data_IF_049979927952
#
_entry.id   IF_049979927952
#
_cell.length_a   1.000
_cell.length_b   1.000
_cell.length_c   1.000
_cell.angle_alpha   90.00
_cell.angle_beta   90.00
_cell.angle_gamma   90.00
#
_symmetry.space_group_name_H-M   'P 1'
#
loop_
_entity.id
_entity.type
_entity.pdbx_description
1 polymer ?
#
# COMPACT_ATOMS: atom_id res chain seq x y z
N UNK A 1 -36.93 -47.61 -0.51
CA UNK A 1 -37.25 -45.99 -1.08
C UNK A 1 -35.63 -45.69 -0.88
N UNK A 2 -34.36 -45.34 -1.59
CA UNK A 2 -32.95 -44.66 -1.37
C UNK A 2 -33.19 -43.24 -1.55
N UNK A 3 -32.09 -42.82 -0.54
CA UNK A 3 -32.42 -41.45 -0.16
C UNK A 3 -31.82 -40.56 -0.99
N UNK A 4 -32.28 -39.29 -0.97
CA UNK A 4 -31.71 -38.71 -2.26
C UNK A 4 -30.18 -38.41 -1.84
N UNK A 5 -29.29 -37.89 -2.58
CA UNK A 5 -28.24 -37.01 -2.17
C UNK A 5 -27.96 -35.49 -1.95
N UNK A 6 -27.58 -35.55 -0.88
CA UNK A 6 -27.14 -34.07 0.03
C UNK A 6 -26.44 -33.75 -0.92
N UNK A 7 -27.19 -32.13 -1.01
CA UNK A 7 -25.89 -31.27 -2.18
C UNK A 7 -25.01 -30.50 -1.19
N UNK A 8 -23.72 -31.10 -1.44
CA UNK A 8 -22.62 -30.09 -1.28
C UNK A 8 -22.70 -28.40 -0.60
N UNK A 9 -23.14 -28.32 0.35
CA UNK A 9 -22.99 -27.18 1.08
C UNK A 9 -22.27 -25.78 0.68
N UNK A 10 -22.63 -25.15 -0.21
CA UNK A 10 -22.07 -24.07 -0.74
C UNK A 10 -21.58 -23.64 0.41
N UNK A 11 -20.01 -23.32 0.24
CA UNK A 11 -18.82 -22.77 1.44
C UNK A 11 -18.75 -21.14 0.67
N UNK A 12 -20.24 -20.57 1.79
CA UNK A 12 -20.21 -18.95 1.15
C UNK A 12 -18.82 -18.33 1.60
N UNK A 13 -18.13 -17.85 1.13
CA UNK A 13 -17.11 -17.10 0.67
C UNK A 13 -16.97 -16.38 2.06
N UNK A 14 -16.13 -16.64 3.18
CA UNK A 14 -16.42 -15.67 4.30
C UNK A 14 -16.37 -13.94 3.76
N UNK A 15 -17.37 -13.34 3.95
CA UNK A 15 -16.52 -11.82 3.90
C UNK A 15 -15.57 -11.46 4.66
N UNK A 16 -14.50 -11.18 4.14
CA UNK A 16 -12.96 -10.86 4.63
C UNK A 16 -13.82 -9.12 5.23
N UNK A 17 -13.57 -9.35 6.67
CA UNK A 17 -14.44 -7.69 6.98
C UNK A 17 -12.59 -7.21 6.70
N UNK A 18 -12.53 -5.58 7.05
CA UNK A 18 -11.44 -5.35 6.86
C UNK A 18 -10.49 -4.99 7.42
N UNK A 19 -10.83 -5.54 8.67
CA UNK A 19 -9.59 -5.75 9.36
C UNK A 19 -9.28 -6.92 9.53
N UNK A 20 -9.69 -7.74 8.55
CA UNK A 20 -8.65 -8.93 8.77
C UNK A 20 -7.72 -8.88 7.70
N UNK A 21 -7.73 -7.85 6.90
CA UNK A 21 -6.78 -7.69 5.41
C UNK A 21 -5.70 -6.93 6.29
N UNK A 22 -6.24 -5.77 7.25
CA UNK A 22 -5.27 -4.61 8.06
C UNK A 22 -4.11 -5.55 9.17
N UNK A 23 -4.76 -6.79 9.66
CA UNK A 23 -3.92 -7.77 10.38
C UNK A 23 -3.10 -8.90 9.34
N UNK A 24 -3.29 -8.91 7.98
CA UNK A 24 -2.76 -9.45 7.12
C UNK A 24 -1.44 -8.59 6.91
N UNK A 25 -1.89 -7.59 6.32
CA UNK A 25 -0.86 -6.40 6.15
C UNK A 25 0.36 -6.15 6.88
N UNK A 26 -0.14 -5.67 8.31
CA UNK A 26 0.70 -5.78 9.39
C UNK A 26 1.55 -7.10 9.57
N UNK A 27 0.95 -7.68 9.39
CA UNK A 27 2.20 -9.18 9.81
C UNK A 27 3.09 -9.60 8.66
N UNK A 28 2.66 -9.08 7.55
CA UNK A 28 3.49 -9.25 6.12
C UNK A 28 4.76 -8.02 6.10
N UNK A 29 3.99 -6.92 6.82
CA UNK A 29 5.17 -5.72 6.91
C UNK A 29 6.34 -6.40 8.15
N UNK A 30 5.80 -7.02 9.21
CA UNK A 30 6.51 -6.93 10.07
C UNK A 30 7.50 -7.84 10.39
N UNK A 31 7.29 -8.91 9.41
CA UNK A 31 8.39 -10.41 8.75
C UNK A 31 9.23 -9.76 8.12
N UNK A 32 8.95 -8.49 7.15
CA UNK A 32 9.84 -7.90 5.79
C UNK A 32 10.54 -7.34 6.80
N UNK A 33 10.22 -6.50 7.90
CA UNK A 33 10.73 -5.93 8.30
C UNK A 33 11.86 -5.96 9.38
N UNK A 34 11.55 -7.15 9.93
CA UNK A 34 12.27 -8.05 10.48
C UNK A 34 13.64 -8.85 10.11
N UNK A 35 13.51 -9.28 8.67
CA UNK A 35 14.23 -9.64 7.66
C UNK A 35 15.69 -8.81 7.27
N UNK A 36 15.01 -7.38 7.71
CA UNK A 36 15.63 -6.10 7.51
C UNK A 36 16.51 -5.74 9.00
N UNK A 37 16.33 -6.39 9.48
CA UNK A 37 17.33 -6.68 10.98
C UNK A 37 16.72 -6.01 12.07
N UNK A 38 15.48 -5.10 11.59
CA UNK A 38 14.47 -4.20 12.65
C UNK A 38 14.00 -5.40 13.91
N UNK A 39 13.74 -5.09 14.64
CA UNK A 39 12.44 -5.70 16.09
C UNK A 39 11.53 -5.22 15.83
N UNK A 40 10.29 -5.58 15.00
CA UNK A 40 9.00 -4.53 14.84
C UNK A 40 7.59 -5.36 16.33
N UNK A 41 7.72 -4.15 16.85
CA UNK A 41 6.48 -4.31 18.17
C UNK A 41 5.23 -3.55 17.68
N UNK A 42 4.36 -4.38 17.93
CA UNK A 42 3.14 -4.08 18.22
C UNK A 42 2.61 -3.10 18.89
N UNK A 43 2.03 -1.84 18.41
CA UNK A 43 1.33 -0.87 19.38
C UNK A 43 -0.03 -1.40 19.70
N UNK A 44 0.16 -1.12 21.43
CA UNK A 44 -1.07 -1.55 22.34
C UNK A 44 -2.07 -0.75 22.05
N UNK A 45 -1.85 0.45 21.77
CA UNK A 45 -3.37 1.87 21.41
C UNK A 45 -2.88 2.63 20.48
N UNK A 46 -3.97 2.19 19.33
CA UNK A 46 -3.75 3.13 18.33
C UNK A 46 -3.93 4.86 18.13
N UNK A 47 -3.32 5.46 19.25
CA UNK A 47 -3.17 6.80 19.43
C UNK A 47 -3.20 7.50 18.67
N UNK A 48 -1.89 7.14 17.68
CA UNK A 48 -1.48 8.24 16.99
C UNK A 48 -1.20 7.78 15.01
N UNK A 49 -1.79 6.70 14.69
CA UNK A 49 -1.93 6.26 13.77
C UNK A 49 -0.92 5.41 13.32
N UNK A 50 0.09 4.89 14.43
CA UNK A 50 1.05 4.07 14.28
C UNK A 50 0.77 2.53 14.52
N UNK A 51 0.96 2.02 13.37
CA UNK A 51 1.08 0.59 13.74
C UNK A 51 1.98 -0.68 14.47
N UNK A 52 3.39 -0.23 13.75
CA UNK A 52 4.57 -0.66 13.91
C UNK A 52 5.45 0.46 14.22
N UNK A 53 6.14 -0.46 16.18
CA UNK A 53 7.45 0.56 16.14
C UNK A 53 8.66 -0.68 15.80
N UNK A 54 9.38 -0.33 15.51
CA UNK A 54 10.55 -0.79 14.77
C UNK A 54 11.91 -0.06 15.89
N UNK A 55 12.42 -1.35 16.37
CA UNK A 55 14.24 -0.94 17.11
C UNK A 55 14.99 -1.77 16.65
N UNK A 56 16.40 -1.54 16.67
CA UNK A 56 17.53 -1.79 16.33
C UNK A 56 18.72 -1.38 17.05
N UNK A 57 19.92 -1.52 17.28
CA UNK A 57 21.02 -1.17 18.12
C UNK A 57 21.80 -0.60 16.73
N UNK A 58 22.15 0.43 17.05
CA UNK A 58 23.11 0.83 15.99
C UNK A 58 23.96 1.55 16.87
N UNK A 59 25.35 1.40 16.51
CA UNK A 59 26.60 1.38 17.17
C UNK A 59 26.33 1.73 18.93
N UNK A 60 25.85 0.61 19.79
CA UNK A 60 25.45 0.47 20.79
C UNK A 60 24.60 1.78 21.20
N UNK A 61 23.54 1.63 20.34
CA UNK A 61 22.50 2.86 20.56
C UNK A 61 21.08 2.41 19.80
N UNK A 62 20.56 2.73 20.74
CA UNK A 62 18.33 2.22 20.68
C UNK A 62 17.81 3.09 19.52
N UNK A 63 17.96 3.04 18.35
CA UNK A 63 17.66 3.39 17.20
C UNK A 63 15.81 2.83 16.98
N UNK A 64 15.32 4.00 17.07
CA UNK A 64 13.48 3.71 16.87
C UNK A 64 12.88 4.21 15.58
N UNK A 65 12.05 3.53 14.82
CA UNK A 65 10.79 4.41 13.40
C UNK A 65 9.54 3.85 13.95
N UNK A 66 8.85 5.03 13.53
CA UNK A 66 7.16 4.38 13.15
C UNK A 66 7.25 4.13 11.92
N UNK A 67 5.96 2.97 12.01
CA UNK A 67 5.60 2.73 10.55
C UNK A 67 3.81 3.11 11.23
N UNK A 68 3.80 3.39 9.81
CA UNK A 68 2.03 2.88 9.88
C UNK A 68 1.99 2.19 8.37
N UNK A 69 1.02 1.07 8.64
CA UNK A 69 1.03 0.26 7.53
C UNK A 69 -0.32 0.59 6.32
N UNK A 70 -0.76 0.58 5.46
CA UNK A 70 -1.51 0.28 4.78
C UNK A 70 -1.53 -0.16 3.32
N UNK A 71 -2.36 -1.60 4.06
CA UNK A 71 -2.29 -3.10 2.83
C UNK A 71 -3.64 -2.24 1.99
N UNK A 72 -3.33 -2.74 0.65
CA UNK A 72 -4.09 -2.37 -0.82
C UNK A 72 -4.15 -3.95 -1.14
N UNK A 73 -5.42 -3.83 -2.08
CA UNK A 73 -5.62 -4.97 -3.13
C UNK A 73 -4.96 -4.63 -4.19
N UNK A 74 -4.43 -5.29 -5.21
CA UNK A 74 -3.97 -5.12 -6.42
C UNK A 74 -4.95 -5.74 -7.64
N UNK A 75 -5.14 -5.07 -8.17
CA UNK A 75 -5.79 -5.93 -9.18
C UNK A 75 -5.10 -5.83 -10.70
N UNK A 76 -5.12 -6.86 -11.67
CA UNK A 76 -4.73 -6.50 -12.73
C UNK A 76 -5.53 -5.80 -13.03
N UNK A 77 -5.46 -5.31 -14.23
CA UNK A 77 -6.29 -4.37 -15.66
C UNK A 77 -6.08 -5.52 -16.57
N UNK A 78 -7.58 -5.96 -16.73
CA UNK A 78 -7.92 -7.60 -17.85
C UNK A 78 -8.81 -7.11 -19.24
N UNK A 79 -9.07 -5.68 -19.14
CA UNK A 79 -10.13 -5.35 -19.85
C UNK A 79 -9.30 -4.85 -20.98
N UNK A 80 -8.76 -5.21 -22.51
CA UNK A 80 -7.45 -4.73 -23.08
C UNK A 80 -7.75 -3.40 -23.82
N UNK A 81 -9.11 -3.25 -23.91
CA UNK A 81 -9.28 -1.61 -24.58
C UNK A 81 -9.29 -0.41 -23.59
N UNK A 82 -9.20 -0.77 -22.02
CA UNK A 82 -9.15 0.25 -21.04
C UNK A 82 -7.05 0.60 -21.58
N UNK A 83 -6.80 1.72 -21.21
CA UNK A 83 -5.47 2.30 -21.34
C UNK A 83 -5.10 1.91 -20.37
N UNK A 84 -5.36 1.51 -18.52
CA UNK A 84 -4.49 0.67 -17.73
C UNK A 84 -3.69 0.01 -18.04
N UNK A 85 -5.24 -1.22 -18.66
CA UNK A 85 -4.29 -2.36 -18.86
C UNK A 85 -3.41 -2.64 -19.93
N UNK A 86 -3.30 -1.24 -20.90
CA UNK A 86 -2.21 -1.54 -21.86
C UNK A 86 -0.80 -0.84 -21.13
N UNK A 87 -0.25 0.04 -20.03
CA UNK A 87 0.40 0.29 -19.47
C UNK A 87 0.75 -0.07 -18.08
N UNK A 88 0.15 -0.84 -17.47
CA UNK A 88 0.06 -1.31 -16.11
C UNK A 88 -0.17 -2.83 -15.84
N UNK A 89 0.97 -3.69 -15.05
CA UNK A 89 0.81 -5.25 -14.76
C UNK A 89 -0.51 -4.90 -13.67
N UNK A 90 -0.27 -3.88 -12.48
CA UNK A 90 -0.80 -3.99 -11.47
C UNK A 90 -1.13 -2.50 -11.19
N UNK A 91 -2.77 -2.44 -10.62
CA UNK A 91 -3.03 -1.07 -9.82
C UNK A 91 -3.83 -1.28 -8.45
N UNK A 92 -3.69 -0.21 -7.60
CA UNK A 92 -4.64 -0.27 -6.46
C UNK A 92 -4.70 1.39 -6.34
N UNK A 93 -5.98 1.39 -5.39
CA UNK A 93 -6.20 2.70 -4.98
C UNK A 93 -6.39 3.08 -3.21
N UNK A 94 -5.48 4.23 -2.86
CA UNK A 94 -5.88 4.60 -1.89
C UNK A 94 -6.35 5.86 -2.00
N UNK A 95 -7.20 5.95 -0.34
CA UNK A 95 -7.89 7.50 -0.21
C UNK A 95 -6.94 8.28 0.80
N UNK A 96 -6.82 9.53 0.62
CA UNK A 96 -6.12 9.79 1.56
C UNK A 96 -6.68 11.47 2.22
N UNK A 97 -6.84 11.62 3.31
CA UNK A 97 -7.15 12.94 3.68
C UNK A 97 -5.94 14.22 3.62
N UNK A 98 -6.11 14.86 3.10
CA UNK A 98 -5.61 16.21 2.59
C UNK A 98 -4.13 16.52 3.72
N UNK A 99 -4.65 16.76 4.72
CA UNK A 99 -4.04 16.93 6.05
C UNK A 99 -3.26 15.59 6.80
N UNK A 100 -3.48 14.37 5.86
CA UNK A 100 -3.27 13.50 6.59
C UNK A 100 -1.19 13.11 6.37
N UNK A 101 -0.42 13.01 7.15
CA UNK A 101 1.12 13.23 7.88
C UNK A 101 1.33 14.89 7.72
N UNK A 102 0.79 15.44 7.58
CA UNK A 102 0.52 16.93 7.63
C UNK A 102 1.93 17.54 9.00
N UNK A 103 1.34 17.06 10.14
CA UNK A 103 2.35 17.08 11.09
C UNK A 103 3.72 15.75 11.11
N UNK A 104 4.53 16.42 10.32
CA UNK A 104 5.83 15.76 9.83
C UNK A 104 6.59 15.12 10.86
N UNK A 105 6.54 13.77 11.30
CA UNK A 105 7.59 13.55 12.07
C UNK A 105 8.87 12.48 11.06
N UNK A 106 9.77 13.05 11.85
CA UNK A 106 10.71 12.43 10.94
C UNK A 106 10.93 11.01 11.42
N UNK A 107 10.37 10.10 12.51
CA UNK A 107 10.95 9.01 12.53
C UNK A 107 9.38 7.84 12.13
N UNK A 108 8.66 8.89 11.41
CA UNK A 108 7.49 8.52 10.66
C UNK A 108 7.41 7.89 9.87
N UNK A 109 7.22 6.28 9.26
CA UNK A 109 7.26 6.23 7.82
C UNK A 109 5.73 5.17 7.73
N UNK A 110 5.34 5.72 6.02
CA UNK A 110 4.12 5.25 5.07
C UNK A 110 4.59 3.91 4.93
N UNK A 111 4.14 2.67 5.21
CA UNK A 111 4.55 1.31 3.91
C UNK A 111 2.89 0.66 3.80
N UNK A 112 3.37 0.58 2.42
CA UNK A 112 2.00 0.23 1.81
C UNK A 112 2.33 -1.33 1.32
N UNK A 113 1.49 -2.59 1.59
CA UNK A 113 1.85 -3.54 1.68
C UNK A 113 0.29 -4.12 0.66
N UNK A 114 0.69 -4.89 -0.20
CA UNK A 114 -0.24 -5.07 -1.47
C UNK A 114 -0.29 -6.58 -1.31
N UNK A 115 -1.94 -6.76 -1.96
CA UNK A 115 -2.19 -8.27 -2.26
C UNK A 115 -2.94 -8.06 -3.32
N UNK A 116 -3.34 -9.71 -3.96
CA UNK A 116 -4.42 -9.90 -4.67
C UNK A 116 -5.30 -10.57 -4.26
N UNK A 117 -6.44 -10.52 -5.02
CA UNK A 117 -7.74 -11.12 -4.82
C UNK A 117 -7.58 -12.72 -4.29
N UNK A 118 -6.66 -13.66 -5.20
CA UNK A 118 -6.29 -14.99 -4.36
C UNK A 118 -5.56 -14.92 -3.23
N UNK A 119 -5.28 -13.80 -2.74
CA UNK A 119 -4.71 -13.60 -1.20
C UNK A 119 -3.07 -13.92 -1.33
N UNK A 120 -2.55 -13.92 -1.95
CA UNK A 120 -1.19 -13.73 -2.47
C UNK A 120 -0.46 -12.55 -2.19
N UNK A 121 0.51 -12.02 -1.68
CA UNK A 121 1.18 -10.35 -0.99
C UNK A 121 2.21 -10.69 -2.29
N UNK A 122 2.19 -9.49 -2.52
CA UNK A 122 3.02 -8.52 -3.38
C UNK A 122 4.28 -8.71 -3.22
N UNK A 123 5.19 -9.03 -3.97
CA UNK A 123 6.77 -9.06 -3.54
C UNK A 123 7.21 -7.29 -2.85
N UNK A 124 6.51 -6.46 -3.82
CA UNK A 124 7.08 -5.47 -3.56
C UNK A 124 6.55 -4.70 -2.32
N UNK A 125 7.26 -3.99 -1.98
CA UNK A 125 6.41 -2.93 -0.84
C UNK A 125 6.30 -1.59 -1.08
N UNK A 126 5.82 -0.86 -1.25
CA UNK A 126 6.17 1.33 -0.89
C UNK A 126 6.19 1.77 0.72
N UNK A 127 8.04 2.08 1.27
CA UNK A 127 7.89 2.54 1.89
C UNK A 127 8.43 4.19 1.98
N UNK A 128 7.53 5.34 2.08
CA UNK A 128 7.44 6.48 2.23
C UNK A 128 8.13 7.28 3.23
N UNK A 129 8.92 8.10 3.63
CA UNK A 129 8.84 8.73 4.75
C UNK A 129 7.45 9.70 5.03
N UNK A 130 6.90 9.71 6.17
CA UNK A 130 5.72 10.55 6.32
C UNK A 130 5.98 12.12 5.52
N UNK A 131 6.92 13.02 5.43
CA UNK A 131 6.69 13.81 4.94
C UNK A 131 6.63 13.81 3.54
N UNK A 132 7.48 13.20 2.43
CA UNK A 132 7.20 12.40 1.32
C UNK A 132 6.36 12.18 0.81
N UNK A 133 4.97 11.30 1.57
CA UNK A 133 4.23 10.87 1.31
C UNK A 133 3.08 11.80 1.41
N UNK A 134 3.42 13.23 2.35
CA UNK A 134 2.57 14.45 2.66
C UNK A 134 2.40 14.97 1.16
N UNK A 135 3.55 15.00 0.65
CA UNK A 135 3.59 15.62 -0.63
C UNK A 135 3.47 15.22 -2.05
N UNK A 136 2.90 14.18 -1.68
CA UNK A 136 2.71 12.98 -3.08
C UNK A 136 1.00 13.61 -2.66
N UNK A 137 0.64 13.42 -1.81
CA UNK A 137 -0.73 13.54 -1.09
C UNK A 137 -1.36 14.78 -1.48
N UNK A 138 -0.46 16.04 -1.62
CA UNK A 138 -1.18 17.04 -1.67
C UNK A 138 -1.06 17.60 -3.21
N UNK A 139 -0.08 16.70 -4.05
CA UNK A 139 -0.07 16.70 -5.54
C UNK A 139 -1.13 15.55 -6.20
N UNK A 140 -1.69 14.86 -5.29
CA UNK A 140 -2.98 13.78 -6.27
C UNK A 140 -4.29 14.46 -6.27
N UNK A 141 -5.18 13.91 -7.36
CA UNK A 141 -6.34 14.84 -7.38
C UNK A 141 -7.32 14.68 -6.35
N UNK A 142 -8.54 15.00 -6.63
CA UNK A 142 -9.52 15.40 -5.63
C UNK A 142 -9.98 13.99 -5.94
N UNK A 143 -10.71 13.29 -4.51
CA UNK A 143 -11.62 12.63 -4.69
C UNK A 143 -13.03 12.65 -5.25
N UNK A 144 -13.64 12.38 -5.83
CA UNK A 144 -14.85 12.66 -6.80
C UNK A 144 -15.88 12.69 -5.84
N UNK A 145 -15.96 12.16 -4.89
CA UNK A 145 -17.35 11.96 -3.92
C UNK A 145 -17.00 12.68 -2.62
N UNK A 146 -15.50 12.81 -2.10
CA UNK A 146 -15.43 13.05 -1.06
C UNK A 146 -14.52 14.08 -0.91
N UNK A 147 -14.78 15.84 -1.20
CA UNK A 147 -13.97 16.80 -1.68
C UNK A 147 -12.62 17.02 -1.28
N UNK A 148 -12.77 16.72 0.21
CA UNK A 148 -11.65 17.25 1.65
C UNK A 148 -10.83 16.05 0.90
N UNK A 149 -10.71 14.49 0.39
CA UNK A 149 -9.76 13.35 0.05
C UNK A 149 -8.96 13.86 -1.17
N UNK A 150 -7.86 13.10 -1.69
CA UNK A 150 -7.35 12.80 -2.28
C UNK A 150 -7.10 11.68 -2.62
N UNK A 151 -7.42 11.19 -4.28
CA UNK A 151 -7.56 9.63 -4.64
C UNK A 151 -5.83 9.52 -5.17
N UNK A 152 -5.05 8.56 -4.65
CA UNK A 152 -4.04 7.89 -4.87
C UNK A 152 -4.31 7.07 -5.88
N UNK A 153 -3.98 7.00 -7.18
CA UNK A 153 -3.84 5.82 -8.58
C UNK A 153 -2.38 5.06 -8.19
N UNK A 154 -2.03 4.30 -7.36
CA UNK A 154 -0.84 3.18 -7.72
C UNK A 154 -0.58 2.17 -8.85
N UNK A 155 0.26 2.82 -9.43
CA UNK A 155 0.41 1.49 -10.67
C UNK A 155 1.96 1.16 -11.06
N UNK A 156 1.83 -0.42 -10.84
CA UNK A 156 2.89 -0.80 -11.45
C UNK A 156 3.45 -0.72 -13.44
N UNK A 157 3.66 -0.28 -13.79
CA UNK A 157 4.11 -0.14 -15.30
C UNK A 157 4.87 -1.24 -15.44
N UNK A 158 4.33 -1.92 -17.05
CA UNK A 158 4.49 -3.15 -17.93
C UNK A 158 5.60 -2.92 -18.37
N UNK A 159 6.07 -1.96 -18.70
CA UNK A 159 7.01 -2.05 -19.54
C UNK A 159 8.70 -1.95 -18.71
N UNK A 160 8.83 -1.78 -17.61
CA UNK A 160 10.11 -1.42 -16.45
C UNK A 160 9.75 -2.46 -15.64
N UNK A 161 8.09 -2.50 -14.68
CA UNK A 161 7.98 -3.03 -13.48
C UNK A 161 8.16 -1.77 -12.71
N UNK A 162 7.93 -0.43 -12.65
CA UNK A 162 8.49 0.77 -12.00
C UNK A 162 7.28 1.13 -11.02
N UNK A 163 6.96 1.40 -10.64
CA UNK A 163 5.92 2.03 -9.65
C UNK A 163 5.56 3.54 -9.73
N UNK A 164 4.11 3.86 -10.04
CA UNK A 164 4.01 5.54 -10.35
C UNK A 164 2.73 5.63 -9.55
N UNK A 165 2.47 6.60 -9.24
CA UNK A 165 1.18 7.70 -8.82
C UNK A 165 1.34 8.35 -9.75
N UNK A 166 -0.31 8.07 -10.68
CA UNK A 166 -0.94 8.93 -11.27
C UNK A 166 -1.92 9.86 -10.89
N UNK A 167 -1.35 11.37 -11.19
CA UNK A 167 -2.01 12.73 -10.95
C UNK A 167 -3.18 12.88 -11.37
N UNK A 168 -3.52 12.25 -12.78
CA UNK A 168 -4.84 12.18 -13.55
C UNK A 168 -5.26 11.03 -13.93
N UNK A 169 -6.61 10.64 -14.33
CA UNK A 169 -7.37 9.69 -14.75
C UNK A 169 -7.68 9.90 -16.09
N UNK A 170 -7.07 10.70 -17.21
CA UNK A 170 -7.16 10.86 -18.41
C UNK A 170 -7.05 9.64 -18.94
N UNK A 171 -7.66 9.45 -20.39
CA UNK A 171 -6.77 8.32 -21.11
C UNK A 171 -5.82 8.72 -21.34
N UNK A 172 -4.09 8.57 -21.07
CA UNK A 172 -3.22 8.47 -22.07
C UNK A 172 -2.48 7.33 -22.63
N UNK A 173 -1.86 7.70 -23.56
CA UNK A 173 -0.89 6.24 -24.44
C UNK A 173 0.50 6.14 -23.32
N UNK A 174 0.88 7.14 -22.92
CA UNK A 174 2.45 6.59 -22.36
C UNK A 174 2.65 7.33 -21.18
N UNK A 175 3.11 6.86 -20.39
CA UNK A 175 3.76 7.62 -19.04
C UNK A 175 4.64 8.84 -18.82
N UNK A 176 4.37 9.78 -18.66
CA UNK A 176 4.85 11.31 -18.76
C UNK A 176 5.12 11.47 -17.21
N UNK A 177 6.52 12.51 -16.98
CA UNK A 177 5.64 13.37 -15.96
C UNK A 177 5.15 14.39 -15.38
N UNK A 178 4.51 15.03 -16.11
CA UNK A 178 3.28 15.96 -16.15
C UNK A 178 2.01 14.89 -15.43
N UNK A 179 1.94 13.63 -15.80
CA UNK A 179 0.82 12.47 -15.89
C UNK A 179 0.94 11.54 -14.57
N UNK A 180 2.52 11.45 -14.07
CA UNK A 180 2.51 10.62 -12.86
C UNK A 180 4.04 11.16 -12.26
N UNK A 181 3.52 10.45 -10.71
CA UNK A 181 4.75 10.98 -9.96
C UNK A 181 5.91 9.31 -10.06
N UNK A 182 7.21 9.11 -10.36
CA UNK A 182 7.84 8.25 -10.25
C UNK A 182 8.13 7.74 -8.89
N UNK A 183 7.45 6.83 -8.20
CA UNK A 183 7.75 5.69 -6.76
C UNK A 183 8.60 5.36 -6.39
N UNK A 184 9.25 4.81 -7.75
CA UNK A 184 9.98 3.47 -7.27
C UNK A 184 11.28 3.27 -6.59
N UNK A 185 11.58 4.78 -6.38
CA UNK A 185 12.48 4.66 -5.42
C UNK A 185 12.43 4.30 -4.06
N UNK A 186 10.98 4.69 -3.54
CA UNK A 186 10.70 3.65 -2.61
C UNK A 186 9.92 2.52 -2.85
N UNK A 187 10.10 1.79 -3.82
CA UNK A 187 10.01 0.08 -3.74
C UNK A 187 10.88 -0.63 -3.27
N UNK A 188 10.67 -1.41 -2.47
CA UNK A 188 11.32 -2.28 -1.74
C UNK A 188 12.92 -1.31 -1.28
N UNK A 189 12.90 -0.24 -0.93
CA UNK A 189 13.91 0.52 -0.34
C UNK A 189 13.99 0.95 1.34
N UNK A 190 14.64 -0.08 2.25
CA UNK A 190 14.01 -0.11 3.56
C UNK A 190 15.75 0.49 4.24
N UNK A 191 16.77 1.39 3.07
CA UNK A 191 17.22 2.34 3.83
C UNK A 191 16.79 3.64 4.35
N UNK A 192 15.65 4.22 3.07
CA UNK A 192 15.32 4.87 3.68
C UNK A 192 14.42 5.07 5.37
N UNK A 193 14.58 3.99 5.94
CA UNK A 193 14.52 3.87 7.92
C UNK A 193 15.92 4.39 8.37
N UNK A 194 17.02 4.36 7.75
CA UNK A 194 18.45 4.56 8.12
C UNK A 194 18.12 5.89 8.39
#
# INVERSE_FOLDING_TARGET
MPGSPETPEQVTAVEQRSGHLEIIGETAAKLLLFQQGWNPYSRFLDQDKVDIILRRNRDNQPEYREIQVKYRRLYTPSKPSRWDAKLFSAVAWYTADIDEFAAHRASLFVMFVFGYPDRQIEKDVLIFPSRAFHEIIQQSPRHKKEGDKRALFMAKAKADGRWHIMLTRKKFLEIDNVSCINVHQYANNFSVLD
#
